data_IF_946634792647
#
_entry.id   IF_946634792647
#
_cell.length_a   1.000
_cell.length_b   1.000
_cell.length_c   1.000
_cell.angle_alpha   90.00
_cell.angle_beta   90.00
_cell.angle_gamma   90.00
#
_symmetry.space_group_name_H-M   'P 1'
#
loop_
_entity.id
_entity.type
_entity.pdbx_description
1 polymer ?
#
# COMPACT_ATOMS: atom_id res chain seq x y z
N UNK A 1 -0.26 -4.80 -0.46
CA UNK A 1 -0.49 -3.41 -1.13
C UNK A 1 0.44 -3.48 -1.99
N UNK A 2 1.67 -3.84 -1.66
CA UNK A 2 2.72 -3.07 -3.01
C UNK A 2 2.37 -3.88 -4.41
N UNK A 3 2.07 -5.30 -4.45
CA UNK A 3 1.29 -5.90 -5.27
C UNK A 3 0.00 -4.92 -6.31
N UNK A 4 -0.96 -4.63 -5.46
CA UNK A 4 -1.67 -3.89 -5.60
C UNK A 4 -1.46 -2.48 -6.62
N UNK A 5 -0.33 -1.86 -5.86
CA UNK A 5 0.22 -0.62 -6.47
C UNK A 5 0.55 -0.94 -7.36
N UNK A 6 1.80 -1.88 -7.88
CA UNK A 6 2.43 -2.07 -9.25
C UNK A 6 1.43 -2.96 -10.27
N UNK A 7 0.13 -2.85 -9.75
CA UNK A 7 -0.93 -3.03 -10.75
C UNK A 7 -1.77 -2.12 -11.48
N UNK A 8 -1.58 -0.59 -10.64
CA UNK A 8 -2.60 0.31 -10.64
C UNK A 8 -1.50 1.58 -10.67
N UNK A 9 -1.44 1.62 -12.07
CA UNK A 9 -0.42 2.97 -12.92
C UNK A 9 -0.57 4.42 -12.38
N UNK A 10 -2.30 4.35 -12.73
CA UNK A 10 -2.64 5.73 -12.03
C UNK A 10 -2.37 5.75 -10.78
N UNK A 11 -2.84 4.81 -9.98
CA UNK A 11 -2.90 5.58 -8.41
C UNK A 11 -0.96 5.38 -8.04
N UNK A 12 -0.49 4.82 -8.35
CA UNK A 12 1.14 5.31 -8.47
C UNK A 12 1.20 6.33 -8.76
N UNK A 13 1.23 6.84 -9.92
CA UNK A 13 1.49 8.10 -10.58
C UNK A 13 1.08 9.21 -9.44
N UNK A 14 -0.56 9.04 -9.07
CA UNK A 14 -1.07 9.58 -7.37
C UNK A 14 -0.18 10.49 -6.90
N UNK A 15 0.17 8.78 -5.99
CA UNK A 15 1.01 8.85 -4.79
C UNK A 15 2.18 9.02 -5.32
N UNK A 16 3.59 9.04 -6.16
CA UNK A 16 4.29 9.68 -6.72
C UNK A 16 4.50 11.39 -6.81
N UNK A 17 3.23 12.00 -7.28
CA UNK A 17 2.69 12.98 -7.48
C UNK A 17 2.59 13.81 -6.32
N UNK A 18 1.82 13.37 -5.65
CA UNK A 18 1.67 13.73 -4.24
C UNK A 18 2.26 14.12 -3.45
N UNK A 19 3.27 12.96 -3.11
CA UNK A 19 4.61 12.66 -2.34
C UNK A 19 5.83 14.25 -3.12
N UNK A 20 6.28 14.54 -4.28
CA UNK A 20 6.95 15.45 -4.78
C UNK A 20 5.97 17.01 -4.79
N UNK A 21 5.24 17.10 -4.82
CA UNK A 21 4.21 18.31 -4.42
C UNK A 21 4.53 18.85 -3.06
N UNK A 22 4.08 17.23 -1.98
CA UNK A 22 4.62 17.62 -0.60
C UNK A 22 6.28 18.38 -0.31
N UNK A 23 6.97 17.52 -1.41
CA UNK A 23 8.37 17.64 -1.15
C UNK A 23 8.80 19.14 -1.76
N UNK A 24 7.47 19.91 -2.56
CA UNK A 24 8.46 20.91 -3.20
C UNK A 24 7.70 22.31 -2.39
N UNK A 25 6.32 21.94 -1.99
CA UNK A 25 5.61 23.34 -1.45
C UNK A 25 5.83 23.53 -0.23
N UNK A 26 5.87 22.34 0.48
CA UNK A 26 5.83 22.33 1.66
C UNK A 26 7.37 22.32 2.57
N UNK A 27 8.28 22.52 2.05
CA UNK A 27 9.93 23.00 1.90
C UNK A 27 10.33 21.45 2.63
N UNK A 28 9.81 20.25 2.90
CA UNK A 28 10.36 19.70 3.94
C UNK A 28 12.13 19.01 2.94
N UNK A 29 12.23 20.04 1.70
CA UNK A 29 13.92 19.41 1.01
C UNK A 29 14.86 19.84 1.40
N UNK A 30 16.00 18.74 1.48
CA UNK A 30 17.36 18.38 1.68
C UNK A 30 18.09 19.42 0.38
N UNK A 31 19.06 20.20 0.89
CA UNK A 31 19.96 20.88 0.02
C UNK A 31 20.59 20.22 -0.74
N UNK A 32 20.99 20.33 -1.95
CA UNK A 32 22.46 19.74 -2.64
C UNK A 32 22.23 18.92 -3.91
N UNK A 33 20.80 19.20 -4.53
CA UNK A 33 21.23 18.28 -5.82
C UNK A 33 19.61 19.33 -6.60
N UNK A 34 20.18 19.54 -8.20
CA UNK A 34 19.60 20.26 -8.98
C UNK A 34 17.99 19.52 -9.17
N UNK A 35 17.83 18.35 -9.03
CA UNK A 35 16.76 17.40 -8.90
C UNK A 35 16.62 16.64 -7.65
N UNK A 36 15.99 16.31 -6.73
CA UNK A 36 15.95 15.54 -5.69
C UNK A 36 14.51 14.65 -5.93
N UNK A 37 14.29 13.81 -6.07
CA UNK A 37 13.08 12.87 -6.46
C UNK A 37 13.32 11.18 -6.27
N UNK A 38 12.93 10.77 -5.00
CA UNK A 38 13.80 9.61 -4.47
C UNK A 38 12.36 8.54 -3.83
N UNK A 39 12.41 7.38 -4.64
CA UNK A 39 11.03 6.40 -4.26
C UNK A 39 12.67 5.42 -3.44
N UNK A 40 12.21 5.62 -2.42
CA UNK A 40 13.58 4.50 -1.28
C UNK A 40 12.97 3.52 -1.54
N UNK A 41 13.24 2.30 -1.54
CA UNK A 41 13.06 0.63 -1.56
C UNK A 41 13.18 0.32 -0.15
N UNK A 42 11.68 -0.41 0.13
CA UNK A 42 11.84 -0.59 1.78
C UNK A 42 11.57 -1.77 1.75
N UNK A 43 12.86 -2.44 2.57
CA UNK A 43 13.06 -3.34 2.69
C UNK A 43 11.96 -3.94 4.11
N UNK A 44 11.45 -5.61 3.53
CA UNK A 44 10.53 -6.36 4.34
C UNK A 44 11.08 -6.77 6.09
N UNK A 45 11.36 -6.71 7.00
CA UNK A 45 11.71 -7.26 7.65
C UNK A 45 12.34 -8.81 7.57
N UNK A 46 13.12 -9.80 7.47
CA UNK A 46 13.29 -11.02 7.19
C UNK A 46 12.89 -12.16 8.21
N UNK A 47 12.79 -12.02 8.99
CA UNK A 47 12.17 -12.64 10.29
C UNK A 47 10.70 -11.90 10.81
N UNK A 48 9.89 -11.56 10.19
CA UNK A 48 8.86 -11.12 9.46
C UNK A 48 8.10 -12.77 9.21
N UNK A 49 7.93 -13.73 10.31
CA UNK A 49 7.08 -14.70 10.10
C UNK A 49 6.40 -15.42 9.02
N UNK A 50 6.12 -15.70 7.79
CA UNK A 50 5.20 -15.99 6.58
C UNK A 50 5.02 -14.99 6.10
N UNK A 51 5.89 -13.48 5.75
CA UNK A 51 5.84 -12.33 5.16
C UNK A 51 6.12 -12.88 4.09
N UNK A 52 7.46 -13.68 3.88
CA UNK A 52 7.95 -13.69 2.85
C UNK A 52 7.43 -14.92 1.71
N UNK A 53 6.74 -16.05 2.49
CA UNK A 53 6.06 -17.29 1.79
C UNK A 53 4.60 -16.82 1.54
N UNK A 54 4.04 -15.54 2.06
CA UNK A 54 2.71 -14.68 1.64
C UNK A 54 2.79 -15.02 -0.29
N UNK A 55 1.40 -15.23 -0.60
CA UNK A 55 1.26 -14.65 -2.21
C UNK A 55 1.92 -13.76 -2.48
N UNK A 56 0.90 -12.50 -2.06
CA UNK A 56 1.53 -11.13 -2.88
C UNK A 56 3.18 -11.05 -2.51
N UNK A 57 3.97 -11.77 -1.81
CA UNK A 57 5.05 -11.78 -1.29
C UNK A 57 5.94 -12.35 -2.85
N UNK A 58 5.30 -13.58 -3.14
CA UNK A 58 5.98 -14.37 -4.19
C UNK A 58 5.78 -13.49 -5.69
N UNK A 59 4.07 -13.15 -5.76
CA UNK A 59 4.07 -11.88 -6.96
C UNK A 59 4.59 -11.17 -7.37
N UNK A 60 5.10 -10.48 -6.41
CA UNK A 60 6.07 -9.01 -6.44
C UNK A 60 7.08 -9.69 -6.65
N UNK A 61 8.05 -10.35 -5.92
CA UNK A 61 9.38 -11.23 -6.66
C UNK A 61 9.22 -11.65 -7.97
N UNK A 62 8.09 -12.44 -8.62
CA UNK A 62 8.26 -13.07 -9.55
C UNK A 62 8.33 -11.87 -10.75
N UNK A 63 7.38 -10.76 -10.39
CA UNK A 63 7.41 -9.71 -11.00
C UNK A 63 8.72 -8.91 -11.45
N UNK A 64 9.11 -9.04 -10.07
CA UNK A 64 10.82 -8.33 -10.88
C UNK A 64 11.68 -8.73 -10.77
N UNK A 65 11.95 -10.26 -10.61
CA UNK A 65 12.69 -11.25 -11.44
C UNK A 65 12.18 -10.84 -13.13
N UNK A 66 10.87 -11.23 -13.51
CA UNK A 66 10.53 -10.87 -15.05
C UNK A 66 11.10 -9.98 -15.54
N UNK A 67 11.12 -8.34 -14.93
CA UNK A 67 11.10 -7.34 -15.13
C UNK A 67 13.15 -6.77 -15.11
N UNK A 68 13.63 -7.74 -14.34
CA UNK A 68 14.94 -8.10 -14.12
C UNK A 68 15.42 -8.28 -15.48
N UNK A 69 14.99 -9.33 -16.04
CA UNK A 69 15.36 -9.85 -17.62
C UNK A 69 15.26 -8.56 -18.51
N UNK A 70 14.37 -8.01 -18.93
CA UNK A 70 13.91 -7.14 -19.92
C UNK A 70 15.20 -5.84 -19.71
N UNK A 71 15.52 -5.52 -18.30
CA UNK A 71 16.16 -4.23 -18.12
C UNK A 71 17.85 -4.48 -18.46
N UNK A 72 18.46 -3.53 -19.20
CA UNK A 72 19.84 -3.41 -19.65
C UNK A 72 20.65 -3.57 -18.43
N UNK A 73 21.64 -3.61 -18.14
CA UNK A 73 22.78 -4.29 -16.81
C UNK A 73 24.01 -3.07 -17.03
N UNK A 74 24.54 -2.61 -15.73
CA UNK A 74 26.19 -1.95 -16.08
C UNK A 74 26.32 -1.16 -17.10
N UNK A 75 25.16 -0.14 -17.64
CA UNK A 75 25.60 0.83 -18.48
C UNK A 75 24.13 1.91 -18.49
N UNK A 76 24.66 3.19 -17.85
CA UNK A 76 23.40 3.87 -17.88
C UNK A 76 23.15 4.34 -18.86
N UNK A 77 23.96 4.84 -20.04
CA UNK A 77 23.01 5.48 -21.28
C UNK A 77 22.46 4.59 -22.02
N UNK A 78 22.51 2.90 -22.43
CA UNK A 78 21.54 2.09 -22.62
C UNK A 78 20.43 2.07 -21.41
N UNK A 79 20.40 2.19 -20.41
CA UNK A 79 19.28 1.88 -20.05
C UNK A 79 18.68 3.34 -20.12
N UNK A 80 18.50 4.24 -20.34
CA UNK A 80 18.39 5.74 -20.21
C UNK A 80 17.71 5.28 -22.20
N UNK A 81 18.13 4.80 -22.97
CA UNK A 81 17.75 4.63 -24.41
C UNK A 81 17.02 3.59 -24.84
N UNK A 82 16.72 2.29 -23.94
CA UNK A 82 15.98 1.65 -23.27
C UNK A 82 14.54 2.24 -22.62
N UNK A 83 14.61 2.76 -21.70
CA UNK A 83 13.05 3.40 -20.92
C UNK A 83 12.67 4.56 -22.07
N UNK A 84 13.60 5.33 -22.75
CA UNK A 84 12.99 6.34 -23.85
C UNK A 84 12.22 5.55 -25.06
N UNK A 85 12.73 4.09 -25.14
CA UNK A 85 12.09 3.68 -26.23
C UNK A 85 11.04 2.39 -25.64
N UNK A 86 10.52 2.63 -24.68
CA UNK A 86 9.66 1.98 -24.26
C UNK A 86 7.91 3.12 -24.59
N UNK A 87 6.96 2.14 -25.00
CA UNK A 87 5.74 2.81 -25.04
C UNK A 87 5.16 3.03 -23.81
N UNK A 88 4.07 3.96 -23.69
CA UNK A 88 3.51 4.93 -22.89
C UNK A 88 3.51 3.27 -21.56
N UNK A 89 2.27 2.93 -21.91
CA UNK A 89 1.89 1.65 -21.17
C UNK A 89 2.87 1.32 -20.53
N UNK A 90 3.55 0.80 -20.74
CA UNK A 90 4.81 -0.17 -20.73
C UNK A 90 6.03 1.24 -19.44
N UNK A 91 5.93 2.22 -19.88
CA UNK A 91 6.79 3.30 -18.76
C UNK A 91 5.77 3.46 -17.87
N UNK A 92 4.53 3.36 -17.67
CA UNK A 92 3.59 3.75 -16.41
C UNK A 92 3.98 2.41 -16.02
N UNK A 93 4.13 1.26 -16.36
CA UNK A 93 4.03 0.25 -15.86
C UNK A 93 4.93 -0.11 -14.82
N UNK A 94 6.32 -0.01 -15.46
CA UNK A 94 7.53 0.29 -15.05
C UNK A 94 7.42 1.32 -13.58
N UNK A 95 6.76 2.24 -13.90
CA UNK A 95 7.03 3.67 -12.88
C UNK A 95 6.56 3.01 -11.70
N UNK A 96 4.93 2.24 -11.95
CA UNK A 96 4.10 1.54 -10.94
C UNK A 96 4.95 0.82 -10.10
N UNK A 97 5.21 -0.33 -10.72
CA UNK A 97 6.50 -1.27 -10.03
C UNK A 97 7.97 -0.51 -9.15
N UNK A 98 8.36 0.36 -9.73
CA UNK A 98 9.14 1.13 -9.24
C UNK A 98 8.70 1.42 -7.62
N UNK A 99 7.80 2.99 -7.64
CA UNK A 99 7.04 3.26 -6.80
C UNK A 99 6.49 2.04 -5.63
N UNK A 100 6.08 0.98 -5.76
CA UNK A 100 5.40 0.34 -4.86
C UNK A 100 6.65 -0.48 -4.22
N UNK A 101 7.92 -0.34 -4.52
CA UNK A 101 8.92 -0.59 -3.22
C UNK A 101 9.27 0.05 -2.57
N UNK A 102 8.62 1.87 -2.68
CA UNK A 102 8.76 2.56 -1.57
C UNK A 102 8.05 1.94 -1.09
N UNK A 103 6.97 2.02 -0.99
CA UNK A 103 5.16 1.60 0.33
C UNK A 103 6.23 0.98 1.43
N UNK A 104 5.57 2.12 2.77
CA UNK A 104 5.90 1.26 3.96
C UNK A 104 4.37 1.33 4.61
N UNK A 105 4.08 0.05 4.65
CA UNK A 105 2.59 -0.55 5.29
C UNK A 105 2.81 -1.43 6.79
N UNK A 106 4.44 -0.77 7.17
CA UNK A 106 4.34 -1.76 8.06
C UNK A 106 4.28 -1.25 9.48
N UNK A 107 3.48 -1.81 10.50
CA UNK A 107 3.40 -1.42 11.61
C UNK A 107 4.71 -1.66 12.38
N UNK A 108 5.16 -0.83 13.08
CA UNK A 108 6.40 -0.91 14.10
C UNK A 108 5.82 -0.09 15.74
N UNK A 109 6.32 -1.07 16.71
CA UNK A 109 6.05 0.01 18.03
C UNK A 109 6.76 1.10 18.02
N UNK A 110 5.61 2.08 18.40
CA UNK A 110 6.38 3.89 18.63
C UNK A 110 7.15 3.59 19.51
N UNK A 111 8.54 4.28 19.16
CA UNK A 111 9.41 4.81 20.26
C UNK A 111 9.03 6.21 21.07
N UNK A 112 8.49 6.32 22.20
CA UNK A 112 7.96 7.38 22.74
C UNK A 112 8.95 8.48 23.41
N UNK A 113 10.40 7.93 23.04
CA UNK A 113 11.43 8.99 23.38
C UNK A 113 12.22 9.71 22.28
N UNK A 114 12.39 10.67 22.62
CA UNK A 114 13.15 11.31 21.27
C UNK A 114 14.52 10.92 20.53
N UNK A 115 14.77 10.28 19.41
CA UNK A 115 16.03 9.03 19.30
C UNK A 115 15.27 8.50 18.20
N UNK A 116 16.02 6.89 17.61
CA UNK A 116 15.48 6.06 16.40
C UNK A 116 14.61 5.71 16.67
N UNK A 117 13.86 5.33 15.58
CA UNK A 117 12.55 5.03 15.82
C UNK A 117 11.32 5.98 14.89
N UNK A 118 10.01 5.21 14.63
CA UNK A 118 9.12 6.19 14.53
C UNK A 118 7.95 6.80 16.01
N UNK A 119 7.66 7.77 15.52
CA UNK A 119 6.82 8.36 17.05
C UNK A 119 5.22 7.99 16.62
N UNK A 120 4.45 8.21 17.64
CA UNK A 120 3.11 7.39 17.94
C UNK A 120 2.53 8.42 16.76
N UNK A 121 2.85 9.93 16.46
CA UNK A 121 2.13 10.41 15.45
C UNK A 121 2.69 10.28 13.83
N UNK A 122 3.61 9.99 14.08
CA UNK A 122 4.58 9.32 12.33
C UNK A 122 3.81 7.65 11.83
N UNK A 123 3.60 6.89 13.12
CA UNK A 123 3.12 5.47 12.88
C UNK A 123 1.23 5.73 12.22
N UNK A 124 0.86 6.89 12.72
CA UNK A 124 -0.36 7.17 12.88
C UNK A 124 -0.80 7.55 11.15
N UNK A 125 -0.23 8.67 10.69
CA UNK A 125 0.40 9.36 9.37
C UNK A 125 0.53 8.07 8.66
N UNK A 126 1.35 7.08 8.87
CA UNK A 126 1.83 6.02 7.73
C UNK A 126 0.83 5.00 7.13
N UNK A 127 0.00 5.08 8.59
CA UNK A 127 -0.87 3.92 8.67
C UNK A 127 -1.97 4.06 7.55
N UNK A 128 -2.56 5.72 8.11
CA UNK A 128 -3.67 6.06 7.47
C UNK A 128 -3.13 6.80 5.83
N UNK A 129 -1.97 6.98 4.99
CA UNK A 129 -1.56 6.91 4.06
C UNK A 129 -1.61 5.32 3.25
N UNK A 130 -1.07 4.32 4.52
CA UNK A 130 -1.53 3.05 3.81
C UNK A 130 -2.85 2.72 3.79
N UNK A 131 -3.77 2.94 4.01
CA UNK A 131 -5.04 2.59 4.24
C UNK A 131 -5.62 3.64 2.79
N UNK A 132 -5.76 4.87 2.86
CA UNK A 132 -5.89 5.73 1.39
C UNK A 132 -4.99 4.67 0.39
N UNK A 133 -4.18 4.28 0.22
CA UNK A 133 -3.60 3.64 -0.92
C UNK A 133 -4.30 1.58 -1.11
N UNK A 134 -4.18 1.30 0.40
CA UNK A 134 -5.60 0.52 0.22
C UNK A 134 -6.94 0.55 -0.83
N UNK A 135 -7.29 1.38 -0.66
CA UNK A 135 -9.02 2.29 -1.01
C UNK A 135 -8.56 2.20 -2.19
N UNK A 136 -7.48 3.36 -2.80
CA UNK A 136 -7.06 4.24 -4.08
C UNK A 136 -6.89 2.49 -5.17
N UNK A 137 -6.47 1.41 -4.95
CA UNK A 137 -6.20 0.46 -5.38
C UNK A 137 -7.31 -0.69 -5.39
N UNK A 138 -8.20 -0.75 -4.55
CA UNK A 138 -9.32 -1.77 -4.76
C UNK A 138 -8.68 -2.80 -3.63
N UNK A 139 -7.83 -2.40 -2.85
CA UNK A 139 -7.11 -4.10 -2.53
C UNK A 139 -8.28 -4.54 -1.55
N UNK A 140 -8.67 -5.63 -1.90
CA UNK A 140 -9.22 -6.93 -0.92
C UNK A 140 -8.03 -7.91 -0.60
N UNK A 141 -7.94 -7.79 1.13
CA UNK A 141 -7.02 -9.04 1.22
C UNK A 141 -7.85 -10.24 1.16
N UNK A 142 -8.13 -10.72 1.49
CA UNK A 142 -8.91 -12.28 1.01
C UNK A 142 -8.51 -12.52 -0.29
N UNK A 143 -9.11 -11.81 -1.27
CA UNK A 143 -8.88 -11.76 -3.04
C UNK A 143 -7.41 -11.88 -2.96
N UNK A 144 -5.96 -11.11 -2.19
CA UNK A 144 -4.98 -11.00 -2.14
C UNK A 144 -4.28 -12.40 -1.50
N UNK A 145 -5.36 -13.27 -1.19
CA UNK A 145 -4.72 -14.72 -0.45
C UNK A 145 -4.39 -14.32 1.04
N UNK A 146 -4.75 -13.43 1.75
CA UNK A 146 -4.39 -13.45 2.98
C UNK A 146 -5.30 -14.66 3.76
N UNK A 147 -5.19 -15.47 4.78
CA UNK A 147 -5.77 -16.11 6.03
C UNK A 147 -5.07 -15.76 7.00
N UNK A 148 -6.12 -15.95 7.83
CA UNK A 148 -5.36 -16.23 9.67
C UNK A 148 -4.79 -17.44 9.43
N UNK A 149 -3.65 -17.97 9.42
CA UNK A 149 -2.72 -18.88 10.66
C UNK A 149 -2.29 -18.88 11.43
N UNK A 150 -1.87 -20.16 12.06
CA UNK A 150 -0.95 -19.97 13.57
C UNK A 150 0.08 -19.19 13.59
N UNK A 151 1.10 -18.50 12.71
CA UNK A 151 2.40 -18.16 12.29
C UNK A 151 1.86 -16.50 12.36
N UNK A 152 0.59 -15.69 11.37
CA UNK A 152 0.95 -14.86 11.26
C UNK A 152 -0.09 -14.10 12.01
N UNK A 153 -1.49 -14.48 12.73
CA UNK A 153 -1.99 -14.26 14.12
C UNK A 153 -2.43 -15.41 14.82
N UNK A 154 -3.07 -16.32 14.71
CA UNK A 154 -3.70 -17.49 15.54
C UNK A 154 -2.73 -17.86 16.57
N UNK A 155 -1.40 -18.01 16.63
CA UNK A 155 -0.46 -18.46 17.31
C UNK A 155 0.08 -16.87 18.35
N UNK A 156 -0.54 -15.99 18.02
CA UNK A 156 -0.09 -14.88 18.75
C UNK A 156 -1.01 -14.04 19.44
N UNK A 157 -2.21 -14.44 19.60
CA UNK A 157 -3.36 -13.32 19.98
C UNK A 157 -3.71 -14.40 21.49
N UNK A 158 -4.78 -13.99 22.32
CA UNK A 158 -5.13 -15.04 23.37
C UNK A 158 -6.13 -16.16 22.94
N UNK A 159 -6.00 -16.82 23.66
CA UNK A 159 -7.68 -18.19 23.56
C UNK A 159 -8.86 -17.26 23.49
N UNK A 160 -9.21 -16.66 24.42
CA UNK A 160 -10.48 -15.74 23.89
C UNK A 160 -10.72 -15.33 23.25
N UNK A 161 -9.45 -14.12 21.91
CA UNK A 161 -9.50 -13.76 20.80
C UNK A 161 -9.52 -15.23 20.08
N UNK A 162 -8.80 -16.14 20.01
CA UNK A 162 -8.96 -17.43 18.90
C UNK A 162 -10.51 -17.65 18.66
N UNK A 163 -11.21 -18.01 20.12
CA UNK A 163 -12.88 -18.59 19.70
C UNK A 163 -13.46 -17.25 19.84
N UNK A 164 -13.21 -15.98 19.54
CA UNK A 164 -14.18 -14.87 18.99
C UNK A 164 -13.63 -14.93 17.72
N UNK A 165 -12.57 -14.80 17.20
CA UNK A 165 -12.50 -15.29 15.34
C UNK A 165 -13.15 -16.23 15.09
N UNK A 166 -12.99 -17.77 15.77
CA UNK A 166 -13.82 -18.79 14.78
C UNK A 166 -15.39 -18.51 15.48
N UNK A 167 -15.73 -18.07 16.49
CA UNK A 167 -17.18 -17.42 16.15
C UNK A 167 -17.56 -16.53 15.37
N UNK A 168 -16.74 -15.64 14.75
CA UNK A 168 -17.63 -14.62 14.26
C UNK A 168 -17.14 -15.22 12.75
N UNK A 169 -16.25 -16.06 12.18
CA UNK A 169 -16.05 -16.86 10.86
C UNK A 169 -16.68 -17.91 10.68
N UNK A 170 -16.71 -18.74 11.76
CA UNK A 170 -17.49 -20.14 11.35
C UNK A 170 -18.47 -20.44 12.39
N UNK A 171 -18.86 -19.54 13.30
CA UNK A 171 -20.23 -19.71 14.04
C UNK A 171 -20.29 -20.19 15.12
N UNK A 172 -20.87 -20.25 16.16
CA UNK A 172 -20.53 -20.61 17.65
C UNK A 172 -20.85 -22.21 17.85
N UNK A 173 -20.92 -22.69 16.69
CA UNK A 173 -20.59 -24.67 17.11
C UNK A 173 -19.29 -24.59 16.85
N UNK A 174 -18.91 -24.06 16.11
CA UNK A 174 -17.40 -24.56 15.65
C UNK A 174 -16.38 -23.77 16.46
N UNK A 175 -17.11 -22.72 17.18
CA UNK A 175 -16.01 -22.29 18.61
C UNK A 175 -16.18 -23.10 19.77
N UNK A 176 -17.17 -23.71 19.99
CA UNK A 176 -17.96 -24.53 20.97
C UNK A 176 -17.12 -26.09 21.12
N UNK A 177 -16.46 -26.66 20.03
CA UNK A 177 -15.83 -27.26 19.41
C UNK A 177 -14.57 -27.37 19.97
N UNK A 178 -13.65 -26.01 19.75
CA UNK A 178 -12.61 -25.86 20.34
C UNK A 178 -12.16 -25.37 21.61
N UNK A 179 -13.39 -25.18 22.11
CA UNK A 179 -13.06 -24.20 23.30
C UNK A 179 -12.24 -24.71 24.86
N UNK A 180 -12.12 -26.01 24.47
CA UNK A 180 -11.88 -27.16 25.40
C UNK A 180 -10.08 -27.39 25.04
N UNK A 181 -9.69 -26.93 24.41
CA UNK A 181 -8.26 -27.80 23.61
C UNK A 181 -7.31 -26.57 23.99
N UNK A 182 -5.72 -26.86 24.51
CA UNK A 182 -5.03 -26.27 24.80
C UNK A 182 -4.66 -25.09 23.58
N UNK A 183 -4.27 -23.56 23.96
CA UNK A 183 -4.14 -22.67 22.91
C UNK A 183 -3.32 -22.97 21.85
N UNK A 184 -2.15 -24.03 21.74
CA UNK A 184 -1.60 -24.39 20.65
C UNK A 184 -2.49 -25.05 19.78
N UNK A 185 -3.36 -26.33 19.90
CA UNK A 185 -4.02 -26.94 19.38
C UNK A 185 -5.31 -26.16 18.49
N UNK A 186 -5.72 -25.18 19.58
CA UNK A 186 -6.93 -24.27 19.42
C UNK A 186 -6.06 -23.53 18.25
N UNK A 187 -5.25 -23.17 18.31
CA UNK A 187 -4.95 -22.20 16.95
C UNK A 187 -4.48 -22.60 15.67
N UNK A 188 -4.27 -24.22 15.87
CA UNK A 188 -4.19 -24.99 14.53
C UNK A 188 -5.60 -25.69 14.14
N UNK A 189 -6.75 -25.97 14.61
CA UNK A 189 -8.10 -26.13 14.30
C UNK A 189 -8.69 -24.63 13.81
N UNK A 190 -8.65 -23.31 14.85
CA UNK A 190 -9.18 -22.59 14.25
C UNK A 190 -8.78 -21.82 12.79
N UNK A 191 -7.20 -22.30 12.48
CA UNK A 191 -6.60 -22.00 10.92
C UNK A 191 -7.46 -22.91 9.69
N UNK A 192 -7.86 -24.56 10.62
CA UNK A 192 -8.39 -24.80 9.49
C UNK A 192 -9.92 -24.65 9.02
N UNK A 193 -10.36 -24.54 10.52
CA UNK A 193 -11.86 -23.82 10.35
C UNK A 193 -12.05 -22.00 9.61
N UNK A 194 -11.22 -21.54 9.85
CA UNK A 194 -11.15 -20.22 9.33
C UNK A 194 -10.52 -19.95 7.81
N UNK A 195 -10.04 -21.28 7.73
CA UNK A 195 -9.27 -21.30 5.79
C UNK A 195 -9.94 -20.41 4.63
N UNK A 196 -11.19 -20.69 4.87
CA UNK A 196 -11.84 -20.58 3.66
C UNK A 196 -13.04 -19.79 3.43
N UNK A 197 -13.36 -18.60 4.94
CA UNK A 197 -14.76 -18.20 5.60
C UNK A 197 -14.02 -17.04 5.24
N UNK A 198 -13.26 -16.05 4.67
CA UNK A 198 -13.01 -15.48 4.49
C UNK A 198 -12.89 -13.86 5.69
N UNK A 199 -12.67 -14.61 6.79
CA UNK A 199 -12.55 -13.75 8.00
C UNK A 199 -11.18 -13.02 8.24
N UNK A 200 -11.47 -11.94 8.86
CA UNK A 200 -10.26 -10.81 8.57
C UNK A 200 -10.38 -10.18 10.27
N UNK A 201 -9.16 -9.84 10.93
CA UNK A 201 -9.49 -9.10 12.18
C UNK A 201 -9.85 -8.10 12.34
N UNK A 202 -9.77 -7.18 12.72
CA UNK A 202 -11.03 -5.98 12.62
C UNK A 202 -9.41 -4.98 12.24
N UNK A 203 -8.31 -4.83 12.49
CA UNK A 203 -7.69 -3.91 11.73
C UNK A 203 -7.13 -4.01 10.83
N UNK A 204 -7.63 -5.00 9.93
CA UNK A 204 -7.31 -5.52 8.57
C UNK A 204 -8.82 -5.44 7.74
N UNK A 205 -9.96 -5.09 8.34
CA UNK A 205 -11.18 -4.80 7.67
C UNK A 205 -11.24 -3.78 6.98
N UNK A 206 -11.46 -3.77 6.01
CA UNK A 206 -12.16 -2.53 4.81
C UNK A 206 -12.61 -1.05 5.97
N UNK A 207 -12.26 -0.68 6.10
CA UNK A 207 -13.14 0.88 6.56
C UNK A 207 -14.03 1.33 5.63
N UNK A 208 -15.65 0.98 5.71
CA UNK A 208 -16.44 1.19 5.25
C UNK A 208 -16.82 2.75 5.68
N UNK A 209 -16.57 3.22 5.01
CA UNK A 209 -16.54 5.16 4.53
C UNK A 209 -17.93 4.98 4.46
N UNK A 210 -18.76 5.48 5.09
CA UNK A 210 -20.26 6.04 4.81
C UNK A 210 -20.40 6.84 3.98
N UNK A 211 -19.75 7.63 2.78
CA UNK A 211 -19.97 8.36 1.75
C UNK A 211 -19.76 7.81 0.48
N UNK A 212 -19.75 6.95 0.20
CA UNK A 212 -19.71 5.68 -1.07
C UNK A 212 -21.62 5.62 -1.66
N UNK A 213 -22.52 6.83 -1.06
CA UNK A 213 -23.86 6.39 -1.58
C UNK A 213 -24.08 8.23 -1.58
N UNK A 214 -23.42 8.57 -2.86
CA UNK A 214 -24.64 9.44 -3.34
C UNK A 214 -23.45 10.82 -4.70
N UNK A 215 -23.07 9.90 -5.50
CA UNK A 215 -22.03 10.34 -6.67
C UNK A 215 -23.03 10.34 -7.71
N UNK A 216 -24.02 10.83 -8.44
CA UNK A 216 -24.85 11.47 -9.44
C UNK A 216 -25.20 12.94 -9.05
N UNK A 217 -24.58 13.31 -10.07
CA UNK A 217 -24.78 15.11 -10.22
C UNK A 217 -23.79 15.64 -9.71
N UNK A 218 -22.71 16.30 -10.37
CA UNK A 218 -21.73 17.39 -10.43
C UNK A 218 -20.41 17.05 -10.72
N UNK A 219 -20.27 16.91 -12.58
CA UNK A 219 -19.23 16.88 -13.35
C UNK A 219 -19.02 18.29 -14.26
N UNK A 220 -19.51 19.42 -13.63
CA UNK A 220 -19.20 20.46 -14.80
C UNK A 220 -18.27 21.76 -14.04
N UNK A 221 -18.19 21.88 -12.65
CA UNK A 221 -17.80 23.35 -11.78
C UNK A 221 -16.13 23.08 -12.02
N UNK A 222 -15.30 22.04 -11.82
CA UNK A 222 -14.39 21.75 -11.42
C UNK A 222 -12.94 21.96 -13.03
N UNK A 223 -13.82 22.26 -13.95
CA UNK A 223 -12.96 22.51 -15.17
C UNK A 223 -13.02 23.74 -15.52
N UNK A 224 -13.51 24.88 -14.99
CA UNK A 224 -13.41 26.28 -15.27
C UNK A 224 -12.25 27.01 -14.44
N UNK A 225 -11.78 26.44 -13.12
CA UNK A 225 -10.98 27.06 -12.63
C UNK A 225 -9.41 27.16 -12.86
N UNK A 226 -8.86 26.09 -13.56
CA UNK A 226 -7.73 26.26 -14.03
C UNK A 226 -7.58 26.90 -15.78
N UNK A 227 -8.77 26.92 -16.47
CA UNK A 227 -8.40 27.47 -17.68
C UNK A 227 -8.38 29.78 -17.67
N UNK A 228 -8.59 30.19 -16.36
CA UNK A 228 -8.78 31.08 -16.08
C UNK A 228 -7.73 32.26 -15.08
N UNK A 229 -6.50 30.98 -14.96
CA UNK A 229 -5.57 30.91 -14.30
C UNK A 229 -4.09 31.16 -15.38
N UNK A 230 -4.36 30.83 -16.71
CA UNK A 230 -3.36 30.69 -17.53
C UNK A 230 -4.13 31.58 -19.02
N UNK A 231 -4.78 32.61 -18.59
CA UNK A 231 -5.45 33.17 -19.28
C UNK A 231 -5.38 34.68 -18.73
N UNK A 232 -4.19 35.48 -18.21
CA UNK A 232 -4.03 36.43 -17.78
C UNK A 232 -2.87 37.05 -18.13
N UNK A 233 -3.54 38.06 -18.67
CA UNK A 233 -2.41 39.49 -19.26
C UNK A 233 -0.94 39.10 -20.37
N UNK A 234 -2.06 39.33 -21.33
CA UNK A 234 -1.94 40.03 -22.82
C UNK A 234 -2.37 41.31 -23.30
N UNK A 235 -2.23 41.97 -22.69
CA UNK A 235 -3.58 43.31 -22.79
C UNK A 235 -2.97 44.39 -22.03
N UNK A 236 -1.75 45.26 -22.26
CA UNK A 236 -1.07 46.84 -22.46
C UNK A 236 0.04 46.96 -22.51
N UNK A 237 0.64 47.02 -23.97
CA UNK A 237 1.00 47.85 -25.18
C UNK A 237 0.73 48.83 -26.19
N UNK A 238 0.02 49.22 -26.55
CA UNK A 238 0.07 51.00 -27.25
C UNK A 238 -0.35 52.22 -26.40
N UNK A 239 0.16 53.47 -26.39
CA UNK A 239 0.09 54.53 -26.13
C UNK A 239 0.95 55.10 -25.18
N UNK A 240 1.97 55.68 -25.98
CA UNK A 240 2.62 56.67 -25.08
C UNK A 240 4.49 56.93 -25.70
#
# INVERSE_FOLDING_TARGET
LRNALAENPRVAMTALLHKLVLDTFERTATSGTSLYAAVRHIYLPTDATGLADSAAAKMIDERADARRGDIPAGDDDRLWDWIDGLDDASRLALLAHCVSFGVNALYERPNPYSGNGISQHGLDRRMAEAERLAQATGLDLVEAGWKPTVENYLGRVTKTRILEAVREGAGDRAADLIAHLKKGDMAKEAERLLADTGWLPEPLRPTVDAQAVDGSADQDEHGMAVRDLLAGDDENAADA
#
